data_IF_999466709679
#
_entry.id   IF_999466709679
#
_cell.length_a   1.000
_cell.length_b   1.000
_cell.length_c   1.000
_cell.angle_alpha   90.00
_cell.angle_beta   90.00
_cell.angle_gamma   90.00
#
_symmetry.space_group_name_H-M   'P 1'
#
loop_
_entity.id
_entity.type
_entity.pdbx_description
1 polymer ?
#
# COMPACT_ATOMS: atom_id res chain seq x y z
N UNK A 1 31.88 14.95 -38.79
CA UNK A 1 30.41 14.52 -38.46
C UNK A 1 30.10 13.50 -37.24
N UNK A 2 30.27 14.03 -36.29
CA UNK A 2 30.00 13.02 -35.25
C UNK A 2 28.65 12.48 -35.18
N UNK A 3 28.82 11.12 -34.75
CA UNK A 3 27.47 10.42 -34.45
C UNK A 3 26.88 11.07 -33.17
N UNK A 4 25.89 11.55 -33.45
CA UNK A 4 24.62 11.60 -32.00
C UNK A 4 24.38 10.10 -31.38
N UNK A 5 24.92 9.95 -30.52
CA UNK A 5 24.45 8.43 -29.78
C UNK A 5 23.76 8.78 -28.75
N UNK A 6 22.33 8.76 -29.26
CA UNK A 6 21.43 8.96 -28.36
C UNK A 6 21.17 7.74 -26.74
N UNK A 7 21.69 8.34 -25.85
CA UNK A 7 21.63 6.89 -24.35
C UNK A 7 20.35 6.66 -24.14
N UNK A 8 19.71 5.86 -24.27
CA UNK A 8 18.30 5.59 -23.57
C UNK A 8 19.05 4.97 -22.34
N UNK A 9 18.29 5.87 -21.43
CA UNK A 9 18.23 5.66 -20.03
C UNK A 9 18.13 4.27 -20.05
N UNK A 10 18.79 3.48 -19.04
CA UNK A 10 18.13 2.18 -18.86
C UNK A 10 17.58 2.49 -17.62
N UNK A 11 16.06 2.23 -17.49
CA UNK A 11 15.00 2.28 -16.38
C UNK A 11 15.58 1.49 -15.42
N UNK A 12 16.17 2.22 -14.36
CA UNK A 12 17.19 2.13 -12.98
C UNK A 12 16.25 0.64 -12.64
N UNK A 13 16.42 -0.77 -12.44
CA UNK A 13 15.69 -1.63 -11.61
C UNK A 13 15.02 -1.15 -10.21
N UNK A 14 14.11 -1.92 -9.59
CA UNK A 14 13.17 -1.67 -8.25
C UNK A 14 14.25 -1.85 -7.24
N UNK A 15 14.27 -1.24 -5.96
CA UNK A 15 15.57 -1.89 -5.21
C UNK A 15 14.85 -3.40 -4.51
N UNK A 16 15.79 -4.38 -4.13
CA UNK A 16 15.58 -5.64 -3.62
C UNK A 16 15.32 -5.50 -1.98
N UNK A 17 14.58 -6.07 -1.48
CA UNK A 17 13.87 -5.94 0.03
C UNK A 17 13.37 -7.17 -0.17
N UNK A 18 14.37 -8.93 0.52
CA UNK A 18 13.82 -10.08 0.43
C UNK A 18 13.96 -10.29 1.91
N UNK A 19 14.23 -9.26 2.67
CA UNK A 19 13.50 -9.78 3.89
C UNK A 19 13.25 -8.08 4.62
N UNK A 20 11.96 -8.35 5.66
CA UNK A 20 11.08 -6.83 6.37
C UNK A 20 12.09 -5.77 6.35
N UNK A 21 11.71 -4.97 5.91
CA UNK A 21 12.32 -3.67 6.52
C UNK A 21 11.40 -2.98 7.33
N UNK A 22 13.02 -2.68 8.39
CA UNK A 22 12.35 -2.48 10.27
C UNK A 22 12.67 -0.70 9.98
N UNK A 23 11.62 0.21 9.98
CA UNK A 23 11.96 1.70 10.27
C UNK A 23 12.48 1.95 11.55
N UNK A 24 13.58 2.75 12.05
CA UNK A 24 13.88 3.16 13.46
C UNK A 24 12.36 3.44 14.27
N UNK A 25 12.18 3.40 15.32
CA UNK A 25 11.73 4.12 16.02
C UNK A 25 10.82 5.19 15.70
N UNK A 26 11.92 6.30 15.76
CA UNK A 26 12.05 7.69 15.17
C UNK A 26 11.26 7.87 14.12
N UNK A 27 10.82 7.10 13.35
CA UNK A 27 9.85 6.94 11.75
C UNK A 27 8.52 6.30 12.22
N UNK A 28 8.03 5.99 13.43
CA UNK A 28 6.73 5.57 13.54
C UNK A 28 6.00 6.85 13.44
N UNK A 29 4.92 7.24 13.29
CA UNK A 29 3.82 8.07 13.30
C UNK A 29 4.08 9.66 12.42
N UNK A 30 5.19 9.83 11.91
CA UNK A 30 5.35 10.55 10.96
C UNK A 30 4.51 11.13 10.37
N UNK A 31 3.87 12.14 10.38
CA UNK A 31 2.38 12.46 9.22
C UNK A 31 2.43 14.37 9.23
N UNK A 32 2.33 14.68 8.41
CA UNK A 32 2.21 16.21 8.53
C UNK A 32 1.27 16.89 8.01
N UNK A 33 0.77 17.91 8.60
CA UNK A 33 -1.07 18.26 8.26
C UNK A 33 -0.61 19.01 6.92
N UNK A 34 -1.86 18.42 5.80
CA UNK A 34 -1.63 19.19 4.93
C UNK A 34 -3.36 18.82 4.64
N UNK A 35 -3.62 19.45 3.35
CA UNK A 35 -5.21 20.26 2.84
C UNK A 35 -5.02 19.98 0.95
N UNK A 36 -6.20 19.71 0.73
CA UNK A 36 -6.70 18.80 -0.54
C UNK A 36 -8.22 19.79 -1.15
N UNK A 37 -7.77 20.17 -2.00
CA UNK A 37 -8.92 20.81 -2.94
C UNK A 37 -9.95 19.82 -3.40
N UNK A 38 -11.15 19.25 -2.74
CA UNK A 38 -11.74 18.68 -3.68
C UNK A 38 -13.12 19.17 -4.28
N UNK A 39 -13.34 19.57 -5.50
CA UNK A 39 -14.80 20.11 -6.16
C UNK A 39 -15.51 21.02 -6.22
N UNK A 40 -14.72 21.57 -5.00
CA UNK A 40 -15.01 23.08 -4.30
C UNK A 40 -14.99 23.09 -2.40
N UNK A 41 -14.57 22.10 -2.29
CA UNK A 41 -14.43 21.76 -0.82
C UNK A 41 -12.75 22.03 -0.22
N UNK A 42 -12.17 22.49 1.00
CA UNK A 42 -11.21 22.12 1.26
C UNK A 42 -10.93 20.85 2.37
N UNK A 43 -10.11 19.77 2.26
CA UNK A 43 -10.36 19.25 3.43
C UNK A 43 -9.02 18.68 4.09
N UNK A 44 -8.68 18.18 5.43
CA UNK A 44 -7.63 18.80 6.07
C UNK A 44 -7.46 16.74 6.35
N UNK A 45 -6.07 16.51 6.13
CA UNK A 45 -5.76 15.22 6.32
C UNK A 45 -4.63 15.29 6.93
N UNK A 46 -3.42 14.41 7.26
CA UNK A 46 -2.73 14.00 7.94
C UNK A 46 -1.54 13.28 7.13
N UNK A 47 -0.78 13.44 6.39
CA UNK A 47 -0.28 12.74 5.21
C UNK A 47 1.39 12.42 5.57
N UNK A 48 1.64 11.68 5.28
CA UNK A 48 2.92 10.81 5.63
C UNK A 48 3.50 10.11 3.93
N UNK A 49 4.81 11.39 3.65
CA UNK A 49 5.17 10.82 2.48
C UNK A 49 6.16 11.77 2.18
N UNK A 50 6.60 11.75 0.41
CA UNK A 50 7.73 12.51 0.41
C UNK A 50 8.26 13.86 0.07
N UNK A 51 6.54 14.91 0.54
CA UNK A 51 6.49 15.95 0.88
C UNK A 51 7.83 16.45 2.39
N UNK A 52 7.65 15.77 2.91
CA UNK A 52 8.07 15.55 4.63
C UNK A 52 9.58 15.61 4.12
N UNK A 53 10.72 16.10 4.19
CA UNK A 53 12.16 16.53 4.85
C UNK A 53 12.50 15.09 5.62
N UNK A 54 11.92 14.71 6.38
CA UNK A 54 12.26 13.61 7.08
C UNK A 54 11.83 12.50 6.94
N UNK A 55 10.71 12.27 6.02
CA UNK A 55 10.54 11.09 5.47
C UNK A 55 11.65 10.15 4.73
N UNK A 56 12.03 10.68 4.15
CA UNK A 56 13.55 9.89 3.13
C UNK A 56 14.56 9.20 4.54
N UNK A 57 14.48 9.52 5.74
CA UNK A 57 15.43 9.12 6.58
C UNK A 57 14.67 7.60 7.05
N UNK A 58 13.54 7.64 6.47
CA UNK A 58 12.98 6.78 7.06
C UNK A 58 12.65 5.56 6.09
N UNK A 59 12.86 5.75 4.97
CA UNK A 59 13.06 4.86 3.53
C UNK A 59 14.27 3.67 3.61
N UNK A 60 13.88 2.44 3.11
CA UNK A 60 15.00 1.93 2.64
C UNK A 60 16.04 2.32 1.75
N UNK A 61 17.54 2.13 1.45
CA UNK A 61 17.96 2.16 0.57
C UNK A 61 17.77 2.20 -0.91
N UNK A 62 17.57 2.94 -2.07
CA UNK A 62 17.19 2.45 -3.04
C UNK A 62 15.57 2.83 -3.44
N UNK A 63 14.86 3.42 -2.31
CA UNK A 63 13.21 3.21 -2.20
C UNK A 63 12.75 4.22 -3.40
N UNK A 64 13.54 5.38 -4.11
CA UNK A 64 13.31 6.25 -4.91
C UNK A 64 14.21 6.11 -6.16
N UNK A 65 14.90 5.11 -6.08
CA UNK A 65 16.08 5.19 -7.54
C UNK A 65 14.96 4.92 -9.07
N UNK A 66 13.93 4.65 -9.48
CA UNK A 66 13.02 4.85 -10.72
C UNK A 66 12.16 5.95 -10.33
N UNK A 67 12.66 7.35 -9.87
CA UNK A 67 11.91 8.32 -10.05
C UNK A 67 10.39 8.49 -9.48
N UNK A 68 9.87 9.77 -9.63
CA UNK A 68 8.16 9.74 -8.65
C UNK A 68 7.43 8.95 -8.82
N UNK A 69 7.50 8.04 -10.43
CA UNK A 69 6.64 6.95 -10.83
C UNK A 69 6.82 5.90 -10.41
N UNK A 70 7.73 5.94 -9.52
CA UNK A 70 8.38 3.84 -9.09
C UNK A 70 8.93 4.38 -7.97
N UNK A 71 8.96 5.26 -7.07
CA UNK A 71 8.80 5.58 -5.60
C UNK A 71 7.95 4.03 -4.88
N UNK A 72 8.61 3.60 -3.76
CA UNK A 72 8.16 2.55 -2.82
C UNK A 72 7.81 1.29 -4.16
N UNK A 73 8.56 0.95 -5.25
CA UNK A 73 8.37 -0.41 -6.05
C UNK A 73 9.50 -0.87 -5.59
N UNK A 74 9.50 -2.09 -5.21
CA UNK A 74 10.36 -3.64 -4.60
C UNK A 74 10.37 -4.66 -5.50
N UNK A 75 11.28 -4.87 -5.79
CA UNK A 75 11.20 -6.32 -6.65
C UNK A 75 12.98 -7.08 -6.32
N UNK A 76 12.82 -8.44 -5.83
CA UNK A 76 12.03 -8.85 -5.21
C UNK A 76 11.95 -8.47 -3.59
N UNK A 77 10.94 -8.63 -3.21
CA UNK A 77 10.68 -7.54 -2.01
C UNK A 77 9.13 -8.39 -1.26
N UNK A 78 9.62 -8.55 0.31
CA UNK A 78 8.56 -8.91 1.49
C UNK A 78 7.70 -7.33 1.97
N UNK A 79 6.82 -7.45 2.44
CA UNK A 79 6.25 -6.54 3.20
C UNK A 79 7.53 -5.77 4.22
N UNK A 80 7.27 -4.58 4.96
CA UNK A 80 7.93 -4.53 6.56
C UNK A 80 7.17 -5.17 7.13
N UNK A 81 8.25 -4.82 8.53
CA UNK A 81 7.79 -5.72 9.62
C UNK A 81 6.77 -5.19 10.03
N UNK A 82 5.65 -6.13 10.52
CA UNK A 82 4.03 -5.40 11.15
C UNK A 82 3.52 -4.78 9.97
N UNK A 83 3.82 -4.73 9.08
CA UNK A 83 3.05 -4.33 7.74
C UNK A 83 1.96 -5.30 7.52
N UNK A 84 0.82 -5.10 6.93
CA UNK A 84 -0.16 -5.69 6.06
C UNK A 84 0.01 -5.33 4.66
N UNK A 85 0.21 -6.74 4.05
CA UNK A 85 0.06 -7.06 2.56
C UNK A 85 -1.34 -7.53 2.36
N UNK A 86 -1.56 -6.25 1.08
CA UNK A 86 -3.02 -6.35 1.00
C UNK A 86 -2.75 -6.82 -0.92
N UNK A 87 -4.38 -7.44 -1.59
CA UNK A 87 -4.74 -8.04 -2.34
C UNK A 87 -3.11 -8.88 -3.03
N UNK A 88 -2.83 -9.41 -2.23
CA UNK A 88 -1.75 -10.77 -2.36
C UNK A 88 -2.27 -11.65 -4.14
N UNK A 89 -1.49 -11.41 -4.86
CA UNK A 89 -1.93 -12.24 -5.95
C UNK A 89 -0.72 -12.79 -7.23
N UNK A 90 -1.09 -13.86 -8.00
CA UNK A 90 0.15 -14.41 -8.84
C UNK A 90 -1.15 -14.11 -10.16
N UNK A 91 -0.26 -13.88 -11.20
CA UNK A 91 -0.09 -13.82 -12.46
C UNK A 91 -0.11 -14.77 -13.53
N UNK A 92 0.93 -15.60 -12.62
CA UNK A 92 1.39 -16.76 -13.38
C UNK A 92 2.81 -16.72 -13.84
N UNK A 93 3.48 -15.29 -13.60
CA UNK A 93 5.07 -14.83 -14.14
C UNK A 93 5.35 -14.07 -12.82
N UNK A 94 4.30 -13.62 -12.20
CA UNK A 94 5.28 -13.23 -10.63
C UNK A 94 3.76 -12.68 -9.69
N UNK A 95 4.51 -13.02 -8.39
CA UNK A 95 3.05 -12.15 -7.22
C UNK A 95 3.63 -11.04 -7.10
N UNK A 96 2.24 -10.74 -6.58
CA UNK A 96 2.41 -8.73 -6.26
C UNK A 96 1.28 -8.65 -4.89
N UNK A 97 1.66 -7.72 -4.34
CA UNK A 97 1.30 -7.34 -2.94
C UNK A 97 0.88 -5.59 -2.91
N UNK A 98 0.61 -5.40 -2.19
CA UNK A 98 0.12 -3.68 -1.37
C UNK A 98 0.28 -3.68 -0.16
N UNK A 99 1.52 -2.96 0.61
CA UNK A 99 1.86 -2.98 1.61
C UNK A 99 1.49 -1.72 2.35
N UNK A 100 0.78 -2.30 3.76
CA UNK A 100 0.66 -0.77 4.59
C UNK A 100 0.85 -0.97 6.14
N UNK A 101 1.05 0.11 6.52
CA UNK A 101 1.86 -0.01 7.71
C UNK A 101 0.66 -0.09 8.93
N UNK A 102 0.76 -0.71 10.09
CA UNK A 102 0.06 -1.48 11.16
C UNK A 102 -1.10 -0.32 11.43
N UNK A 103 -2.67 -1.46 11.29
CA UNK A 103 -3.93 -0.23 11.52
C UNK A 103 -4.13 0.89 10.06
N UNK A 104 -3.26 0.22 9.15
CA UNK A 104 -3.62 1.29 8.28
C UNK A 104 -4.63 0.51 7.07
N UNK A 105 -5.70 0.83 6.69
CA UNK A 105 -6.16 -0.16 5.69
C UNK A 105 -5.96 0.27 4.16
N UNK A 106 -5.77 -0.51 3.07
CA UNK A 106 -5.74 -0.13 1.35
C UNK A 106 -6.84 0.46 1.31
N UNK A 107 -7.17 1.27 0.30
CA UNK A 107 -8.20 2.57 0.03
C UNK A 107 -8.11 2.85 -1.27
N UNK A 108 -9.26 3.29 -1.71
CA UNK A 108 -8.99 3.75 -3.01
C UNK A 108 -9.81 5.14 -2.77
N UNK A 109 -8.58 6.59 -3.31
CA UNK A 109 -9.41 7.44 -2.80
C UNK A 109 -9.41 8.43 -4.30
N UNK A 110 -10.33 7.87 -4.76
CA UNK A 110 -11.33 8.30 -6.06
C UNK A 110 -11.77 9.78 -5.99
N UNK A 111 -11.41 10.64 -6.83
CA UNK A 111 -11.84 12.14 -6.55
C UNK A 111 -11.14 13.08 -6.22
N UNK A 112 -10.35 12.59 -5.06
CA UNK A 112 -9.05 13.05 -4.14
C UNK A 112 -7.56 13.55 -4.83
N UNK A 113 -7.09 14.41 -5.54
CA UNK A 113 -5.67 14.93 -5.67
C UNK A 113 -5.40 14.89 -4.90
N UNK A 114 -4.84 14.45 -4.40
CA UNK A 114 -2.77 14.53 -4.00
C UNK A 114 -1.75 14.74 -4.18
N UNK A 115 -1.07 15.47 -4.27
CA UNK A 115 -0.21 15.72 -4.85
C UNK A 115 0.92 15.09 -4.04
N UNK A 116 1.54 14.11 -5.04
CA UNK A 116 2.63 12.82 -5.07
C UNK A 116 2.01 11.33 -4.84
N UNK A 117 0.72 11.41 -4.48
CA UNK A 117 -0.07 10.09 -3.87
C UNK A 117 -0.32 9.03 -4.93
N UNK A 118 -0.32 8.00 -5.05
CA UNK A 118 -1.36 7.21 -6.41
C UNK A 118 -2.80 7.58 -5.66
N UNK A 119 -3.54 6.83 -6.48
CA UNK A 119 -4.69 6.74 -6.66
C UNK A 119 -5.53 5.38 -5.64
N UNK A 120 -4.43 4.70 -5.29
CA UNK A 120 -4.43 3.80 -4.03
C UNK A 120 -3.21 4.43 -2.85
N UNK A 121 -4.35 4.38 -1.58
CA UNK A 121 -3.03 4.53 -0.39
C UNK A 121 -3.39 3.69 0.55
N UNK A 122 -2.64 3.69 1.89
CA UNK A 122 -2.85 3.54 2.75
C UNK A 122 -3.49 4.67 3.95
N UNK A 123 -4.48 3.79 4.43
CA UNK A 123 -5.45 5.13 4.88
C UNK A 123 -6.07 4.63 6.49
N UNK A 124 -5.93 5.82 7.71
CA UNK A 124 -6.77 5.35 8.74
C UNK A 124 -7.51 6.76 9.42
N UNK A 125 -8.11 6.04 9.47
CA UNK A 125 -9.01 7.58 10.52
C UNK A 125 -8.36 7.46 12.20
N UNK A 126 -8.31 8.90 12.41
CA UNK A 126 -8.14 9.08 14.02
C UNK A 126 -8.53 10.20 14.66
N UNK A 127 -8.73 10.30 15.56
CA UNK A 127 -9.39 11.61 16.47
C UNK A 127 -7.82 12.30 17.10
N UNK A 128 -8.01 13.86 16.28
CA UNK A 128 -7.69 14.67 16.79
C UNK A 128 -7.99 15.26 18.26
N UNK A 129 -7.17 15.28 19.28
CA UNK A 129 -7.25 15.69 20.71
C UNK A 129 -8.08 16.39 20.93
N UNK A 130 -7.51 17.45 20.69
CA UNK A 130 -8.40 18.90 20.98
C UNK A 130 -9.36 19.29 20.61
N UNK A 131 -9.85 18.61 19.43
CA UNK A 131 -11.24 18.97 18.61
C UNK A 131 -12.29 18.12 19.00
N UNK A 132 -11.56 16.55 19.15
CA UNK A 132 -12.54 15.30 18.86
C UNK A 132 -12.70 15.51 17.51
N UNK A 133 -12.08 16.36 16.37
CA UNK A 133 -12.45 16.01 14.89
C UNK A 133 -11.98 15.02 14.35
N UNK A 134 -12.46 14.13 13.55
CA UNK A 134 -11.95 12.72 12.86
C UNK A 134 -11.18 13.13 11.85
N UNK A 135 -9.57 13.26 11.56
CA UNK A 135 -9.11 13.28 10.52
C UNK A 135 -8.30 12.43 10.24
N UNK A 136 -8.62 12.09 8.66
CA UNK A 136 -7.84 11.03 7.81
C UNK A 136 -6.61 11.10 7.98
N UNK A 137 -5.76 10.06 7.87
CA UNK A 137 -3.64 9.66 8.31
C UNK A 137 -4.35 8.78 7.02
N UNK A 138 -3.15 9.32 5.65
CA UNK A 138 -2.84 8.38 4.47
C UNK A 138 -1.07 8.39 4.31
N UNK A 139 -0.84 7.85 4.13
CA UNK A 139 0.79 7.42 3.34
C UNK A 139 0.63 5.97 2.32
N UNK A 140 2.06 6.55 1.26
CA UNK A 140 1.91 5.53 -0.05
C UNK A 140 2.07 4.48 0.30
N UNK A 141 1.19 3.49 -0.71
CA UNK A 141 1.15 1.74 -0.02
C UNK A 141 2.79 1.45 -0.42
N UNK A 142 3.47 0.61 -0.16
CA UNK A 142 4.87 0.24 -0.85
C UNK A 142 3.81 -1.03 -1.65
N UNK A 143 4.16 -0.97 -3.08
CA UNK A 143 4.11 -2.33 -4.39
C UNK A 143 5.90 -3.00 -4.19
N UNK A 144 5.29 -4.31 -3.90
CA UNK A 144 6.15 -5.36 -3.83
C UNK A 144 5.59 -5.78 -5.20
N UNK A 145 6.86 -6.44 -5.54
CA UNK A 145 6.63 -8.04 -6.51
C UNK A 145 7.75 -9.33 -6.24
N UNK A 146 7.60 -10.28 -6.45
CA UNK A 146 8.49 -11.64 -6.90
C UNK A 146 8.02 -12.29 -8.02
N UNK A 147 8.92 -13.08 -8.46
CA UNK A 147 9.13 -14.30 -9.09
C UNK A 147 8.78 -15.57 -8.17
N UNK A 148 8.55 -16.75 -9.02
CA UNK A 148 8.02 -18.16 -8.27
C UNK A 148 9.62 -18.20 -7.51
N UNK A 149 10.83 -17.97 -8.54
CA UNK A 149 11.81 -18.41 -8.57
C UNK A 149 12.83 -17.37 -7.12
N UNK A 150 11.86 -16.30 -6.73
CA UNK A 150 12.68 -15.80 -5.60
C UNK A 150 12.46 -16.25 -4.24
N UNK A 151 10.80 -16.61 -4.20
CA UNK A 151 10.69 -17.07 -2.95
C UNK A 151 11.44 -18.10 -1.93
N UNK A 152 12.49 -19.01 -2.37
CA UNK A 152 13.49 -19.47 -1.45
C UNK A 152 14.59 -18.25 -0.81
N UNK A 153 14.81 -17.36 -1.29
CA UNK A 153 15.50 -16.41 -1.00
C UNK A 153 14.64 -15.11 -0.01
N UNK A 154 13.16 -15.02 0.15
CA UNK A 154 12.44 -14.15 1.16
C UNK A 154 12.34 -14.74 2.43
N UNK A 155 12.36 -13.53 3.61
CA UNK A 155 12.47 -14.07 4.65
C UNK A 155 11.23 -13.21 5.28
N UNK A 156 10.61 -13.12 5.66
CA UNK A 156 9.47 -14.85 5.43
C UNK A 156 9.06 -14.75 4.18
N UNK A 157 8.33 -16.48 3.93
CA UNK A 157 8.57 -16.86 2.65
C UNK A 157 7.06 -16.31 2.69
N UNK A 158 6.78 -15.36 1.70
CA UNK A 158 5.45 -14.94 0.84
C UNK A 158 4.42 -16.22 1.08
N UNK A 159 3.21 -16.25 1.15
CA UNK A 159 2.59 -17.56 1.05
C UNK A 159 2.33 -17.27 -0.77
N UNK A 160 1.88 -18.50 -1.23
CA UNK A 160 1.80 -18.83 -2.63
C UNK A 160 0.24 -19.33 -2.97
N UNK A 161 -0.39 -18.07 -3.68
CA UNK A 161 -2.10 -18.23 -4.29
C UNK A 161 -1.84 -19.81 -4.35
N UNK A 162 -2.96 -20.19 -4.29
CA UNK A 162 -2.99 -21.77 -4.99
C UNK A 162 -3.92 -21.68 -6.44
N UNK A 163 -4.08 -20.94 -7.12
CA UNK A 163 -4.23 -20.62 -8.29
C UNK A 163 -4.14 -19.23 -8.46
N UNK A 164 -3.85 -18.53 -10.09
CA UNK A 164 -3.77 -17.41 -10.83
C UNK A 164 -4.75 -16.57 -10.72
N UNK A 165 -5.63 -17.00 -10.51
CA UNK A 165 -7.49 -16.05 -10.15
C UNK A 165 -7.24 -15.62 -8.95
N UNK A 166 -6.68 -16.63 -7.75
CA UNK A 166 -6.91 -16.42 -6.54
C UNK A 166 -6.16 -15.18 -5.91
N UNK A 167 -6.86 -14.25 -5.00
CA UNK A 167 -6.18 -13.38 -4.30
C UNK A 167 -6.29 -13.79 -2.98
N UNK A 168 -5.41 -13.94 -2.38
CA UNK A 168 -5.33 -13.81 -0.40
C UNK A 168 -5.40 -11.96 -0.20
N UNK A 169 -6.62 -11.89 0.54
CA UNK A 169 -7.24 -10.42 0.82
C UNK A 169 -6.05 -9.70 1.62
N UNK A 170 -5.73 -10.16 2.78
CA UNK A 170 -4.76 -10.15 3.66
C UNK A 170 -3.72 -11.25 3.88
N UNK A 171 -2.21 -10.51 4.33
CA UNK A 171 -1.26 -11.50 4.86
C UNK A 171 -0.55 -10.17 5.56
N UNK A 172 0.28 -10.50 6.53
CA UNK A 172 0.92 -10.35 7.17
C UNK A 172 2.61 -10.90 7.48
N UNK A 173 3.35 -10.66 7.18
CA UNK A 173 5.02 -11.05 7.10
C UNK A 173 5.44 -11.69 8.38
N UNK A 174 5.12 -13.38 8.21
CA UNK A 174 5.37 -14.08 9.49
C UNK A 174 4.37 -14.71 10.13
N UNK A 175 3.03 -14.35 9.66
CA UNK A 175 1.77 -15.49 9.99
C UNK A 175 1.64 -16.16 8.95
N UNK A 176 1.42 -17.22 10.06
CA UNK A 176 0.62 -18.98 9.48
C UNK A 176 -0.65 -19.04 9.36
N UNK A 177 -1.02 -17.96 9.54
CA UNK A 177 -2.71 -18.01 9.32
C UNK A 177 -3.24 -17.39 7.92
N UNK A 178 -3.03 -17.93 7.19
CA UNK A 178 -3.13 -17.69 5.86
C UNK A 178 -4.52 -18.38 4.89
N UNK A 179 -5.68 -17.86 4.96
CA UNK A 179 -6.66 -18.43 4.04
C UNK A 179 -6.04 -18.47 2.76
N UNK A 180 -5.73 -19.53 2.15
CA UNK A 180 -4.78 -19.73 1.10
C UNK A 180 -6.46 -19.67 -0.20
N UNK A 181 -7.96 -19.61 0.27
CA UNK A 181 -8.84 -19.81 -0.58
C UNK A 181 -9.05 -21.05 -0.75
N UNK A 182 -10.13 -21.69 -1.02
CA UNK A 182 -10.80 -23.15 -1.68
C UNK A 182 -9.74 -23.68 -3.15
N UNK A 183 -9.45 -24.94 -3.12
CA UNK A 183 -8.45 -25.45 -4.20
C UNK A 183 -9.59 -25.24 -5.38
N UNK A 184 -8.52 -25.23 -6.28
CA UNK A 184 -9.35 -24.25 -7.33
C UNK A 184 -10.21 -25.32 -8.41
N UNK A 185 -11.53 -24.76 -8.23
CA UNK A 185 -12.86 -25.08 -9.05
C UNK A 185 -12.41 -24.78 -10.39
N UNK A 186 -12.27 -24.96 -11.64
CA UNK A 186 -12.35 -24.29 -12.66
C UNK A 186 -13.74 -23.81 -13.05
N UNK A 187 -14.04 -22.80 -13.13
CA UNK A 187 -14.81 -21.85 -14.07
C UNK A 187 -14.36 -20.65 -13.89
N UNK A 188 -13.81 -20.13 -15.06
CA UNK A 188 -13.73 -18.77 -14.93
C UNK A 188 -14.80 -18.09 -15.18
N UNK A 189 -14.99 -17.79 -13.69
CA UNK A 189 -16.42 -16.74 -13.58
C UNK A 189 -15.76 -15.95 -13.49
N UNK A 190 -16.20 -14.21 -14.53
CA UNK A 190 -15.70 -13.12 -14.31
C UNK A 190 -16.15 -12.44 -13.16
N UNK A 191 -16.68 -13.11 -12.35
CA UNK A 191 -16.93 -12.93 -10.61
C UNK A 191 -15.47 -12.67 -10.15
N UNK A 192 -15.05 -11.88 -10.63
CA UNK A 192 -13.73 -10.99 -9.45
C UNK A 192 -15.09 -10.50 -8.16
N UNK A 193 -14.42 -11.19 -7.45
CA UNK A 193 -15.56 -10.89 -6.27
C UNK A 193 -14.63 -9.24 -5.92
N UNK A 194 -15.52 -8.41 -6.33
CA UNK A 194 -15.38 -6.47 -6.11
C UNK A 194 -15.36 -6.40 -4.90
N UNK A 195 -14.60 -6.93 -4.13
CA UNK A 195 -14.12 -6.32 -2.43
C UNK A 195 -13.78 -4.62 -2.57
N UNK A 196 -13.58 -4.57 -3.44
CA UNK A 196 -13.66 -3.09 -3.62
C UNK A 196 -15.00 -2.62 -3.22
N UNK A 197 -15.65 -2.82 -3.04
CA UNK A 197 -16.96 -2.63 -1.86
C UNK A 197 -16.87 -3.18 -0.45
N UNK A 198 -16.31 -3.66 0.07
CA UNK A 198 -16.01 -4.03 1.54
C UNK A 198 -15.03 -3.45 1.84
N UNK A 199 -13.79 -2.68 1.72
CA UNK A 199 -13.21 -1.78 1.66
C UNK A 199 -14.32 -0.32 2.03
N UNK A 200 -15.21 -0.15 1.19
CA UNK A 200 -16.07 0.68 1.43
C UNK A 200 -17.13 0.40 2.50
N UNK A 201 -17.56 -0.62 2.76
CA UNK A 201 -18.24 -1.13 3.73
C UNK A 201 -17.57 -1.11 5.15
N UNK A 202 -16.60 -1.75 5.34
CA UNK A 202 -15.88 -1.82 6.06
C UNK A 202 -15.50 -0.21 7.12
N UNK A 203 -15.58 0.91 6.08
CA UNK A 203 -15.07 2.14 6.20
C UNK A 203 -16.25 2.57 6.92
N UNK A 204 -17.87 2.23 6.10
CA UNK A 204 -19.00 2.73 6.54
C UNK A 204 -19.52 2.24 7.73
N UNK A 205 -18.99 1.09 8.60
CA UNK A 205 -19.23 0.36 9.96
C UNK A 205 -18.04 1.06 10.55
N UNK A 206 -16.92 1.37 10.50
CA UNK A 206 -15.94 1.66 11.15
C UNK A 206 -15.90 3.25 11.43
N UNK A 207 -16.50 4.35 10.18
CA UNK A 207 -16.68 5.94 10.28
C UNK A 207 -17.85 6.23 9.85
N UNK A 208 -18.82 5.55 9.59
CA UNK A 208 -19.92 5.67 9.04
C UNK A 208 -21.05 5.66 10.55
N UNK A 209 -20.70 4.70 10.90
CA UNK A 209 -21.14 4.09 12.52
C UNK A 209 -21.71 5.33 13.68
N UNK A 210 -19.86 5.72 14.05
CA UNK A 210 -19.52 6.91 14.87
C UNK A 210 -20.19 8.07 14.31
N UNK A 211 -20.19 8.98 13.20
CA UNK A 211 -20.60 9.63 12.35
C UNK A 211 -22.70 9.93 12.30
N UNK A 212 -22.41 8.66 12.06
CA UNK A 212 -24.18 9.18 12.17
C UNK A 212 -24.67 9.24 13.46
N UNK A 213 -23.98 8.89 14.68
CA UNK A 213 -24.90 8.58 16.02
C UNK A 213 -24.49 10.40 16.93
N UNK A 214 -23.51 10.89 15.88
CA UNK A 214 -23.39 12.52 16.61
C UNK A 214 -23.95 13.02 15.89
N UNK A 215 -24.34 12.94 15.06
CA UNK A 215 -25.68 14.10 14.25
C UNK A 215 -27.56 13.49 14.48
N UNK A 216 -27.74 12.79 15.07
CA UNK A 216 -28.69 12.43 16.00
C UNK A 216 -29.23 12.57 17.30
N UNK A 217 -27.93 12.99 17.67
CA UNK A 217 -28.41 13.77 19.78
C UNK A 217 -27.58 15.22 19.32
#
# INVERSE_FOLDING_TARGET
>A
PSANMASTAAAEAPAALTTPFSPPQSCVDQFVTTSFVSDSSTVTLLASGPVDSQFSACQPSGWDAGGSSSNFHFSPAVCPSGWTAYELGADGQSSTARCCSSGFALSLINNLRIDGFPDMVCAQATTLEDSQQSVLRVHNEWFISWASSDVPSLTPAPPQPACSTSRIPTWIPGDNAVDLGSPCTGTPNNDVPSHQKDAGVALFLMIGLPLIFVAII
#
